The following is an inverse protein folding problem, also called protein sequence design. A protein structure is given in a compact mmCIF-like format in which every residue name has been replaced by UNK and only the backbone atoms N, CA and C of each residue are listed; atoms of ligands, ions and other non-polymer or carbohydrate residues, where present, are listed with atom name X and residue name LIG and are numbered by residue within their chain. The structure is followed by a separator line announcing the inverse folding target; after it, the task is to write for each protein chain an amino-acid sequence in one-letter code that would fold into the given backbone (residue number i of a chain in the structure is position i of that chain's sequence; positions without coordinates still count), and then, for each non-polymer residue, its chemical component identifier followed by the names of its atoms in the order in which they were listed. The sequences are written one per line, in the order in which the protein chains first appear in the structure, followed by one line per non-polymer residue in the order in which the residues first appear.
data_IF_997729978632
#
_entry.id   IF_997729978632
#
_cell.length_a   1.000
_cell.length_b   1.000
_cell.length_c   1.000
_cell.angle_alpha   90.00
_cell.angle_beta   90.00
_cell.angle_gamma   90.00
#
_symmetry.space_group_name_H-M   'P 1'
#
loop_
_entity.id
_entity.type
_entity.pdbx_description
1 polymer ?
#
# COMPACT_ATOMS: atom_id res chain seq x y z
N UNK A 1 -15.95 12.02 -4.91
CA UNK A 1 -15.72 12.69 -3.22
C UNK A 1 -16.63 13.35 -2.93
N UNK A 2 -16.67 14.67 -3.72
CA UNK A 2 -17.57 16.08 -3.43
C UNK A 2 -18.77 15.41 -3.54
N UNK A 3 -19.61 14.81 -4.68
CA UNK A 3 -20.88 14.56 -4.66
C UNK A 3 -21.22 13.56 -3.48
N UNK A 4 -20.30 12.48 -3.23
CA UNK A 4 -20.58 11.97 -1.55
C UNK A 4 -20.59 12.91 -0.45
N UNK A 5 -19.62 13.53 -0.38
CA UNK A 5 -19.59 14.62 0.98
C UNK A 5 -20.92 15.17 1.06
N UNK A 6 -21.50 16.06 0.41
CA UNK A 6 -23.15 16.53 -0.06
C UNK A 6 -23.87 15.65 0.39
N UNK A 7 -23.73 13.95 -0.27
CA UNK A 7 -25.38 13.47 0.14
C UNK A 7 -24.69 13.05 1.69
N UNK A 8 -23.77 12.83 2.17
CA UNK A 8 -23.48 12.37 3.47
C UNK A 8 -24.02 13.40 4.81
N UNK A 9 -23.99 14.67 4.26
CA UNK A 9 -23.86 15.71 5.15
C UNK A 9 -25.46 15.81 4.82
N UNK A 10 -26.38 15.47 3.78
CA UNK A 10 -27.80 15.35 3.57
C UNK A 10 -28.37 14.75 4.61
N UNK A 11 -27.59 13.11 4.53
CA UNK A 11 -28.06 12.20 5.48
C UNK A 11 -28.26 12.24 6.74
N UNK A 12 -26.84 13.04 7.51
CA UNK A 12 -26.68 13.05 8.85
C UNK A 12 -27.92 14.45 8.87
N UNK A 13 -27.40 15.89 8.24
CA UNK A 13 -29.15 16.62 8.33
C UNK A 13 -30.22 15.81 8.66
N UNK A 14 -30.97 14.99 7.84
CA UNK A 14 -31.97 14.54 8.51
C UNK A 14 -32.13 13.32 9.48
N UNK A 15 -31.25 12.74 9.61
CA UNK A 15 -30.73 11.71 10.78
C UNK A 15 -30.79 13.01 12.09
N UNK A 16 -30.71 14.14 12.08
CA UNK A 16 -30.66 15.14 13.31
C UNK A 16 -31.85 15.51 13.60
N UNK A 17 -32.82 15.87 12.27
CA UNK A 17 -33.83 16.81 12.20
C UNK A 17 -34.80 16.05 11.64
N UNK A 18 -35.93 15.17 12.04
CA UNK A 18 -36.81 14.44 11.44
C UNK A 18 -37.58 15.48 10.65
N UNK A 19 -37.63 16.74 10.65
CA UNK A 19 -38.85 17.26 9.28
C UNK A 19 -37.85 17.81 8.14
N UNK A 20 -36.58 17.41 8.02
CA UNK A 20 -36.32 17.17 6.97
C UNK A 20 -36.18 16.05 6.36
N UNK A 21 -36.30 15.64 4.73
CA UNK A 21 -35.90 14.80 4.21
C UNK A 21 -34.84 14.20 3.71
N UNK A 22 -35.14 12.90 3.91
CA UNK A 22 -33.85 11.90 4.00
C UNK A 22 -33.58 12.35 2.38
N UNK A 23 -32.41 12.28 1.52
CA UNK A 23 -31.48 12.36 0.00
C UNK A 23 -32.01 10.78 -0.50
N UNK A 24 -32.45 10.98 -1.82
CA UNK A 24 -32.57 9.81 -2.65
C UNK A 24 -31.40 9.06 -2.64
N UNK A 25 -31.53 7.39 -2.36
CA UNK A 25 -30.85 6.70 -2.40
C UNK A 25 -30.04 6.45 -3.05
N UNK A 26 -28.30 6.55 -2.86
CA UNK A 26 -27.51 7.26 -4.25
C UNK A 26 -26.29 5.65 -3.68
N UNK A 27 -26.45 4.40 -4.63
CA UNK A 27 -25.41 3.47 -4.06
C UNK A 27 -23.71 3.50 -4.35
N UNK A 28 -23.60 4.69 -5.20
CA UNK A 28 -22.51 4.85 -5.82
C UNK A 28 -21.51 6.16 -4.60
N UNK A 29 -22.71 6.67 -3.76
CA UNK A 29 -22.53 7.53 -2.71
C UNK A 29 -22.06 6.49 -1.57
N UNK A 30 -23.33 5.70 -1.13
CA UNK A 30 -22.96 5.03 0.06
C UNK A 30 -22.26 3.97 0.08
N UNK A 31 -21.69 3.62 -1.38
CA UNK A 31 -20.37 2.66 -1.43
C UNK A 31 -19.04 3.85 -0.75
N UNK A 32 -18.91 4.92 -0.81
CA UNK A 32 -17.79 6.06 -0.45
C UNK A 32 -17.99 6.29 0.44
N UNK A 33 -19.10 6.08 1.42
CA UNK A 33 -19.13 7.03 2.54
C UNK A 33 -18.00 6.45 3.58
N UNK A 34 -17.79 4.78 3.81
CA UNK A 34 -16.78 4.04 4.69
C UNK A 34 -15.68 4.76 4.30
N UNK A 35 -15.33 5.11 2.64
CA UNK A 35 -13.86 5.81 2.57
C UNK A 35 -13.66 7.37 3.46
N UNK A 36 -14.94 7.99 3.32
CA UNK A 36 -15.17 9.18 3.95
C UNK A 36 -15.06 9.40 5.25
N UNK A 37 -15.61 8.19 6.17
CA UNK A 37 -15.22 8.31 7.36
C UNK A 37 -14.03 7.62 7.56
N UNK A 38 -13.18 7.56 7.02
CA UNK A 38 -11.78 6.50 7.21
C UNK A 38 -12.02 5.33 7.90
N UNK A 39 -12.93 4.30 7.77
CA UNK A 39 -13.81 3.06 7.71
C UNK A 39 -12.58 2.04 7.19
N UNK A 40 -12.43 2.38 5.93
CA UNK A 40 -11.23 1.66 4.75
C UNK A 40 -10.58 2.72 4.34
N UNK A 41 -9.33 2.01 4.25
CA UNK A 41 -8.36 2.92 3.14
C UNK A 41 -8.61 2.88 1.77
N UNK A 42 -8.08 4.44 1.38
CA UNK A 42 -7.88 4.32 -0.30
C UNK A 42 -6.47 3.53 -0.97
N UNK A 43 -6.48 3.32 -1.90
CA UNK A 43 -5.36 2.85 -2.53
C UNK A 43 -5.22 3.27 -3.67
N UNK A 44 -4.61 4.14 -3.42
CA UNK A 44 -4.32 5.38 -4.77
C UNK A 44 -2.84 4.59 -5.78
N UNK A 45 -3.89 3.58 -6.70
CA UNK A 45 -2.82 3.14 -8.13
C UNK A 45 -2.01 4.07 -8.71
N UNK A 46 -0.64 4.71 -8.59
CA UNK A 46 0.05 5.77 -9.07
C UNK A 46 1.40 4.99 -9.27
N UNK A 47 1.84 5.40 -10.24
CA UNK A 47 3.29 5.58 -10.83
C UNK A 47 4.50 6.50 -10.71
N UNK A 48 4.01 7.39 -11.53
CA UNK A 48 4.76 9.13 -11.49
C UNK A 48 4.41 10.10 -10.49
N UNK A 49 5.76 10.37 -10.65
CA UNK A 49 5.70 11.65 -9.06
C UNK A 49 4.59 12.63 -9.22
N UNK A 50 4.52 12.86 -10.12
CA UNK A 50 3.28 13.62 -10.39
C UNK A 50 1.85 13.43 -9.94
N UNK A 51 1.73 11.71 -10.08
CA UNK A 51 0.27 10.68 -9.91
C UNK A 51 0.71 10.72 -8.55
N UNK A 52 1.59 10.51 -8.37
CA UNK A 52 1.98 10.69 -6.39
C UNK A 52 1.44 11.94 -5.78
N UNK A 53 2.16 13.14 -6.31
CA UNK A 53 1.48 14.16 -5.91
C UNK A 53 0.19 14.55 -5.91
N UNK A 54 -0.84 14.25 -6.99
CA UNK A 54 -1.93 14.23 -7.15
C UNK A 54 -2.90 12.94 -6.02
N UNK A 55 -2.45 11.46 -5.87
CA UNK A 55 -3.08 11.40 -4.72
C UNK A 55 -2.93 11.55 -3.46
N UNK A 56 -1.43 12.29 -2.88
CA UNK A 56 -1.04 12.69 -1.78
C UNK A 56 -2.00 14.28 -1.60
N UNK A 57 -2.40 15.09 -2.67
CA UNK A 57 -3.22 15.79 -2.73
C UNK A 57 -4.51 15.64 -2.59
N UNK A 58 -4.94 14.91 -2.98
CA UNK A 58 -6.62 14.16 -2.66
C UNK A 58 -6.80 13.70 -1.76
N UNK A 59 -5.87 12.88 -1.22
CA UNK A 59 -5.84 12.26 -0.05
C UNK A 59 -5.99 13.17 1.26
N UNK A 60 -5.02 14.55 1.34
CA UNK A 60 -4.80 15.79 1.90
C UNK A 60 -6.60 16.47 1.78
N UNK A 61 -7.14 16.46 1.03
CA UNK A 61 -8.49 17.60 0.63
C UNK A 61 -9.24 16.73 1.13
N UNK A 62 -9.67 16.07 0.95
CA UNK A 62 -10.60 14.56 1.57
C UNK A 62 -10.47 13.88 3.22
N UNK A 63 -9.19 14.33 3.46
CA UNK A 63 -8.83 13.60 4.62
C UNK A 63 -8.89 11.99 4.88
N UNK A 64 -8.49 11.17 4.23
CA UNK A 64 -8.56 9.91 3.58
C UNK A 64 -7.19 9.05 4.65
N UNK A 65 -8.07 8.16 5.16
CA UNK A 65 -6.99 6.86 5.06
C UNK A 65 -6.21 6.78 4.05
N UNK A 66 -5.51 6.61 3.49
CA UNK A 66 -4.76 6.04 2.30
C UNK A 66 -3.05 5.40 2.18
N UNK A 67 -3.08 4.82 0.83
CA UNK A 67 -1.76 3.90 0.71
C UNK A 67 -1.43 4.13 -0.57
N UNK A 68 -0.41 4.48 -1.10
CA UNK A 68 0.46 4.31 -2.77
C UNK A 68 0.74 3.02 -3.18
N UNK A 69 -0.23 2.75 -3.97
CA UNK A 69 0.17 1.49 -4.22
C UNK A 69 1.29 1.60 -5.86
N UNK A 70 2.18 0.76 -5.98
CA UNK A 70 2.95 0.16 -6.98
C UNK A 70 4.06 1.65 -6.73
N UNK A 71 4.06 3.24 -6.60
CA UNK A 71 4.59 4.37 -6.37
C UNK A 71 6.01 4.13 -6.94
N UNK A 72 5.91 3.93 -7.91
CA UNK A 72 6.89 3.27 -9.19
C UNK A 72 8.08 4.37 -9.07
N UNK A 73 7.97 5.98 -9.03
CA UNK A 73 8.81 6.96 -9.28
C UNK A 73 9.04 7.43 -7.78
N UNK A 74 8.39 6.54 -6.49
CA UNK A 74 8.36 7.32 -5.11
C UNK A 74 10.03 7.38 -4.60
N UNK A 75 11.27 6.89 -5.17
CA UNK A 75 12.31 7.45 -4.93
C UNK A 75 12.89 8.94 -5.05
N UNK A 76 12.32 9.47 -6.04
CA UNK A 76 12.95 10.31 -6.86
C UNK A 76 11.61 11.63 -5.85
N UNK A 77 11.21 11.57 -4.54
CA UNK A 77 10.12 12.33 -4.23
C UNK A 77 10.14 11.38 -2.79
N UNK A 78 11.23 10.79 -1.82
CA UNK A 78 11.17 9.65 -0.99
C UNK A 78 10.90 10.44 0.44
N UNK A 79 11.67 11.57 0.30
CA UNK A 79 11.41 12.42 1.47
C UNK A 79 10.17 13.37 1.98
N UNK A 80 9.29 13.48 0.70
CA UNK A 80 8.05 14.30 0.60
C UNK A 80 6.87 13.41 1.06
N UNK A 81 7.29 12.05 0.63
CA UNK A 81 6.47 10.89 0.95
C UNK A 81 6.73 10.78 2.38
N UNK A 82 7.78 10.52 2.96
CA UNK A 82 7.71 10.51 4.48
C UNK A 82 7.56 11.30 5.34
N UNK A 83 7.27 12.49 4.58
CA UNK A 83 6.96 13.94 5.29
C UNK A 83 5.43 13.59 5.57
N UNK A 84 4.59 12.93 4.30
CA UNK A 84 3.22 12.81 4.09
C UNK A 84 2.84 11.51 5.56
N UNK A 85 4.22 10.97 6.07
CA UNK A 85 3.34 9.86 6.83
C UNK A 85 2.77 8.61 5.96
N UNK A 86 2.61 8.76 4.76
CA UNK A 86 1.90 7.46 4.52
C UNK A 86 2.25 6.54 3.61
N UNK A 87 1.50 4.95 4.26
CA UNK A 87 2.06 3.99 3.57
C UNK A 87 2.77 3.97 1.75
N UNK A 88 3.23 2.83 1.61
CA UNK A 88 3.72 2.80 -0.02
C UNK A 88 4.04 1.02 -0.08
N UNK A 89 3.24 0.76 -1.05
CA UNK A 89 3.46 -0.60 -1.30
C UNK A 89 4.17 -0.72 -3.11
N UNK A 90 5.30 -1.19 -2.90
CA UNK A 90 6.28 -0.58 -4.08
C UNK A 90 6.50 -2.41 -5.06
N UNK A 91 6.28 -2.30 -6.59
CA UNK A 91 6.50 -2.89 -7.21
C UNK A 91 5.01 -3.67 -8.33
N UNK A 92 5.20 -4.03 -9.01
CA UNK A 92 6.01 -5.53 -9.20
C UNK A 92 7.47 -5.03 -9.62
N UNK A 93 8.66 -5.50 -9.15
CA UNK A 93 10.20 -5.69 -9.10
C UNK A 93 10.49 -6.04 -10.47
N UNK A 94 10.01 -7.18 -10.23
CA UNK A 94 10.63 -7.88 -11.74
C UNK A 94 9.67 -7.78 -13.25
N UNK A 95 9.10 -6.63 -13.14
CA UNK A 95 8.68 -6.62 -15.15
C UNK A 95 9.63 -5.45 -15.77
N UNK A 96 8.98 -4.99 -17.03
CA UNK A 96 9.53 -4.82 -17.81
C UNK A 96 9.11 -3.35 -17.64
N UNK A 97 9.57 -2.50 -18.47
CA UNK A 97 9.24 -1.10 -18.64
C UNK A 97 7.82 -0.59 -19.56
N UNK A 98 7.25 -1.62 -19.88
CA UNK A 98 6.42 -1.46 -21.12
C UNK A 98 5.49 -0.74 -20.86
N UNK A 99 5.02 0.58 -19.91
CA UNK A 99 4.84 1.56 -20.18
C UNK A 99 5.24 2.99 -19.62
N UNK A 100 4.85 4.10 -20.47
CA UNK A 100 5.43 5.36 -19.84
C UNK A 100 6.15 5.46 -19.05
N UNK A 101 5.00 5.35 -17.71
CA UNK A 101 4.90 5.44 -17.01
C UNK A 101 5.69 4.86 -15.38
N UNK A 102 6.12 3.79 -15.92
CA UNK A 102 7.46 2.94 -15.96
C UNK A 102 8.82 3.55 -16.34
N UNK A 103 9.36 4.16 -16.95
CA UNK A 103 10.18 4.33 -17.54
C UNK A 103 11.40 4.93 -16.69
N UNK A 104 11.31 5.25 -15.14
CA UNK A 104 12.13 5.35 -14.25
C UNK A 104 11.68 4.53 -13.42
N UNK A 105 11.83 2.99 -13.44
CA UNK A 105 11.11 2.28 -12.41
C UNK A 105 12.79 1.91 -12.43
N UNK A 106 12.92 1.15 -10.79
CA UNK A 106 14.03 0.78 -10.25
C UNK A 106 14.02 -0.26 -9.15
N UNK A 107 14.55 -0.86 -8.89
CA UNK A 107 14.25 -2.19 -8.04
C UNK A 107 14.68 -1.55 -6.13
N UNK A 108 15.94 -0.12 -6.59
CA UNK A 108 16.04 0.09 -5.63
C UNK A 108 15.15 1.04 -5.21
N UNK A 109 13.69 1.22 -5.65
CA UNK A 109 12.78 2.05 -5.15
C UNK A 109 12.25 2.11 -3.57
N UNK A 110 11.78 0.67 -3.40
CA UNK A 110 11.27 -0.02 -1.89
C UNK A 110 12.36 0.71 -1.16
N UNK A 111 13.88 0.21 -1.48
CA UNK A 111 15.27 0.61 0.04
C UNK A 111 15.30 2.09 -0.07
N UNK A 112 14.68 2.58 -0.73
CA UNK A 112 14.90 4.40 -0.67
C UNK A 112 14.15 4.95 0.05
N UNK A 113 13.06 4.11 -0.12
CA UNK A 113 11.62 4.72 0.33
C UNK A 113 11.87 3.93 2.15
N UNK A 114 12.21 3.00 2.07
CA UNK A 114 12.66 2.35 3.50
C UNK A 114 13.65 3.43 4.43
N UNK A 115 14.31 3.64 3.70
CA UNK A 115 15.53 4.91 4.18
C UNK A 115 15.09 6.32 4.44
N UNK A 116 14.33 6.45 3.68
CA UNK A 116 13.23 8.16 4.05
C UNK A 116 12.51 7.66 4.98
N UNK A 117 12.59 6.70 5.79
CA UNK A 117 11.29 6.62 7.13
C UNK A 117 10.01 6.38 6.60
N UNK A 118 9.58 6.10 5.30
CA UNK A 118 8.20 5.47 4.83
C UNK A 118 8.00 4.03 4.81
N UNK A 119 7.02 3.64 5.61
CA UNK A 119 6.41 2.30 5.92
C UNK A 119 6.04 2.05 4.74
N UNK A 120 6.87 0.75 3.83
CA UNK A 120 6.91 0.26 2.71
C UNK A 120 7.37 -1.35 2.70
N UNK A 121 5.92 -1.48 2.03
CA UNK A 121 5.78 -3.00 1.56
C UNK A 121 6.30 -2.84 0.29
N UNK A 122 6.39 -4.59 -0.41
CA UNK A 122 6.74 -4.89 -1.70
C UNK A 122 5.65 -5.69 -1.71
N UNK A 123 5.22 -5.61 -3.42
CA UNK A 123 4.52 -6.43 -3.75
C UNK A 123 4.58 -7.27 -5.44
N UNK A 124 4.02 -8.78 -5.71
CA UNK A 124 4.27 -8.86 -7.30
C UNK A 124 3.10 -9.03 -8.10
N UNK A 125 2.11 -7.70 -7.25
CA UNK A 125 1.06 -7.65 -8.38
C UNK A 125 0.58 -8.59 -9.23
N UNK A 126 0.36 -9.59 -8.28
CA UNK A 126 -0.14 -10.92 -8.79
C UNK A 126 -1.49 -11.00 -9.61
N UNK A 127 -1.58 -11.28 -11.04
CA UNK A 127 -0.95 -12.43 -11.93
C UNK A 127 0.85 -11.66 -12.74
N UNK A 128 0.69 -10.40 -12.71
CA UNK A 128 1.50 -9.55 -13.58
C UNK A 128 2.94 -10.65 -12.91
N UNK A 129 3.68 -10.65 -11.54
CA UNK A 129 4.19 -11.66 -11.31
C UNK A 129 3.78 -12.33 -10.55
N UNK A 130 3.89 -13.91 -10.46
CA UNK A 130 3.61 -15.23 -9.43
C UNK A 130 3.62 -14.91 -8.15
N UNK A 131 2.63 -14.71 -7.47
CA UNK A 131 3.07 -15.20 -5.77
C UNK A 131 3.56 -15.23 -5.06
N UNK A 132 4.52 -16.58 -5.64
CA UNK A 132 5.88 -17.14 -4.86
C UNK A 132 6.92 -16.58 -5.25
N UNK A 133 7.14 -15.79 -6.22
CA UNK A 133 8.20 -14.82 -6.67
C UNK A 133 8.14 -13.53 -5.67
N UNK A 134 7.39 -13.75 -4.33
CA UNK A 134 7.38 -12.30 -3.90
C UNK A 134 8.75 -11.93 -2.72
N UNK A 135 9.54 -13.34 -2.15
CA UNK A 135 10.68 -13.85 -1.54
C UNK A 135 11.83 -12.99 -2.51
N UNK A 136 11.80 -13.60 -3.74
CA UNK A 136 12.66 -13.26 -4.74
C UNK A 136 12.72 -11.51 -5.21
N UNK A 137 11.55 -11.16 -5.29
CA UNK A 137 11.35 -9.46 -5.55
C UNK A 137 11.90 -9.00 -4.38
N UNK A 138 12.09 -9.28 -3.38
CA UNK A 138 12.65 -8.48 -2.03
C UNK A 138 14.25 -8.72 -1.47
N UNK A 139 14.43 -10.28 -2.39
CA UNK A 139 16.01 -10.95 -2.90
C UNK A 139 16.26 -9.53 -3.76
N UNK A 140 15.86 -9.18 -4.72
CA UNK A 140 16.30 -8.20 -5.80
C UNK A 140 16.32 -6.54 -5.11
N UNK A 141 15.72 -6.42 -4.28
CA UNK A 141 16.03 -4.97 -3.82
C UNK A 141 16.75 -5.46 -2.51
N UNK A 142 17.17 -5.80 -1.94
CA UNK A 142 18.57 -6.31 -1.37
C UNK A 142 19.50 -6.19 -2.26
N UNK A 143 19.84 -7.02 -3.07
CA UNK A 143 20.72 -6.35 -4.17
C UNK A 143 20.97 -4.88 -5.07
N UNK A 144 20.11 -4.03 -4.73
CA UNK A 144 19.96 -2.67 -5.34
C UNK A 144 20.26 -1.89 -3.96
N UNK A 145 20.76 -2.73 -2.64
CA UNK A 145 21.08 -1.68 -1.35
C UNK A 145 19.97 -1.31 -0.35
N UNK A 146 18.77 -2.57 -0.69
CA UNK A 146 17.60 -2.18 0.67
C UNK A 146 18.23 -3.02 1.97
N UNK A 147 18.26 -2.26 3.27
CA UNK A 147 18.82 -3.36 4.38
C UNK A 147 18.18 -4.53 4.00
N UNK A 148 18.02 -5.81 4.43
CA UNK A 148 17.97 -7.23 4.47
C UNK A 148 16.74 -7.47 5.35
N UNK A 149 16.73 -7.01 6.55
CA UNK A 149 16.09 -7.20 7.78
C UNK A 149 14.05 -6.32 7.34
N UNK A 150 14.62 -4.61 6.84
CA UNK A 150 13.98 -4.50 6.52
C UNK A 150 12.98 -5.12 5.06
N UNK A 151 14.10 -5.34 4.22
CA UNK A 151 13.61 -6.23 3.15
C UNK A 151 12.36 -7.57 3.56
N UNK A 152 12.91 -8.30 4.22
CA UNK A 152 12.18 -9.09 5.18
C UNK A 152 10.84 -8.69 5.69
N UNK A 153 10.62 -7.63 6.57
CA UNK A 153 9.86 -7.07 7.03
C UNK A 153 8.58 -6.44 5.84
N UNK A 154 9.45 -5.93 4.50
CA UNK A 154 8.57 -5.47 3.70
C UNK A 154 7.81 -6.15 3.27
N UNK A 155 7.82 -7.57 3.01
CA UNK A 155 7.18 -8.60 3.11
C UNK A 155 6.50 -9.42 3.48
N UNK A 156 5.98 -8.79 5.36
CA UNK A 156 5.76 -10.13 6.21
C UNK A 156 5.00 -9.09 7.34
N UNK A 157 5.54 -8.11 8.07
CA UNK A 157 5.18 -7.63 8.50
C UNK A 157 4.36 -5.76 8.29
N UNK A 158 5.84 -5.23 7.61
CA UNK A 158 4.77 -4.04 7.11
C UNK A 158 3.71 -4.16 6.36
N UNK A 159 3.26 -4.99 5.43
CA UNK A 159 2.36 -5.25 4.68
C UNK A 159 1.11 -5.36 5.69
N UNK A 160 1.47 -6.25 6.19
CA UNK A 160 0.19 -6.71 7.61
C UNK A 160 0.04 -5.23 8.63
N UNK A 161 0.95 -4.10 8.64
CA UNK A 161 0.67 -3.02 9.78
C UNK A 161 -0.19 -1.86 8.50
N UNK A 162 0.23 -1.75 7.63
CA UNK A 162 -0.46 -1.35 6.43
C UNK A 162 -2.13 -1.63 5.89
N UNK A 163 -2.52 -2.84 6.25
CA UNK A 163 -3.71 -3.77 6.40
C UNK A 163 -4.14 -3.28 7.34
N UNK A 164 -3.39 -3.52 8.65
CA UNK A 164 -4.31 -3.42 9.80
C UNK A 164 -4.48 -4.97 10.72
N UNK A 165 -3.85 -5.93 10.25
CA UNK A 165 -3.70 -7.09 10.63
C UNK A 165 -2.60 -7.53 11.22
N UNK A 166 -1.91 -6.64 11.57
CA UNK A 166 -0.60 -6.92 12.43
C UNK A 166 -1.02 -7.18 13.71
N UNK A 167 -1.76 -7.25 14.45
CA UNK A 167 -2.29 -7.81 15.39
C UNK A 167 -2.61 -9.28 15.65
N UNK A 168 -2.79 -10.25 13.73
CA UNK A 168 -2.67 -10.99 13.84
C UNK A 168 -1.74 -12.13 12.91
N UNK A 169 -1.10 -11.28 12.35
CA UNK A 169 0.13 -12.03 11.31
C UNK A 169 0.81 -11.16 10.66
N UNK A 170 1.98 -11.54 10.46
CA UNK A 170 3.56 -10.76 9.75
C UNK A 170 4.26 -11.14 10.76
N UNK A 171 4.36 -11.41 11.84
CA UNK A 171 5.60 -12.04 13.16
C UNK A 171 5.39 -13.34 13.75
N UNK A 172 6.66 -13.56 14.17
CA UNK A 172 6.16 -15.04 14.76
C UNK A 172 6.28 -14.46 16.32
N UNK A 173 5.07 -14.44 17.03
CA UNK A 173 4.70 -13.54 18.32
C UNK A 173 3.56 -14.85 18.72
N UNK A 174 3.59 -14.76 20.31
CA UNK A 174 2.11 -15.55 21.18
C UNK A 174 1.31 -14.82 20.56
N UNK A 175 0.22 -15.69 20.26
CA UNK A 175 -1.26 -14.99 20.14
C UNK A 175 -1.64 -14.58 18.78
N UNK A 176 -0.31 -14.80 17.68
CA UNK A 176 -0.82 -14.72 16.18
C UNK A 176 -0.62 -15.85 15.43
N UNK A 177 -1.39 -15.53 14.42
CA UNK A 177 -2.03 -16.70 13.42
C UNK A 177 -0.26 -17.21 13.03
N UNK A 178 -0.31 -18.69 13.22
CA UNK A 178 0.69 -19.76 12.62
C UNK A 178 0.85 -19.68 11.46
N UNK A 179 1.40 -18.76 10.51
CA UNK A 179 1.11 -19.01 9.26
C UNK A 179 2.95 -18.96 9.05
N UNK A 180 3.57 -20.05 8.73
CA UNK A 180 4.69 -20.08 9.35
C UNK A 180 5.51 -20.98 7.91
N UNK A 181 6.71 -20.72 7.51
CA UNK A 181 7.33 -20.92 5.78
C UNK A 181 9.32 -21.51 6.54
N UNK A 182 9.37 -22.21 6.52
CA UNK A 182 10.47 -23.13 6.99
C UNK A 182 11.58 -23.40 5.33
N UNK A 183 12.63 -22.45 5.67
CA UNK A 183 13.28 -22.55 4.69
C UNK A 183 14.90 -23.21 4.93
N UNK A 184 15.82 -24.08 4.33
CA UNK A 184 16.78 -24.58 4.02
C UNK A 184 18.27 -24.09 4.31
N UNK A 185 17.74 -22.29 3.72
CA UNK A 185 19.14 -21.54 3.67
C UNK A 185 17.97 -19.84 3.64
N UNK A 186 18.35 -19.03 2.96
CA UNK A 186 18.33 -17.46 2.67
C UNK A 186 17.13 -17.56 2.30
N UNK A 187 16.04 -17.12 2.74
CA UNK A 187 14.79 -16.78 2.07
C UNK A 187 14.11 -16.23 1.36
N UNK A 188 15.05 -15.18 1.28
CA UNK A 188 15.18 -14.10 0.09
C UNK A 188 16.23 -15.02 -1.67
N UNK A 189 16.89 -15.20 -1.11
CA UNK A 189 17.54 -16.32 -2.45
C UNK A 189 16.50 -17.09 -3.29
N UNK A 190 17.07 -16.71 -4.75
CA UNK A 190 16.00 -17.44 -5.75
C UNK A 190 16.18 -18.59 -5.62
N UNK A 191 17.01 -19.73 -5.44
CA UNK A 191 17.85 -21.15 -4.93
C UNK A 191 17.16 -21.59 -4.21
N UNK A 192 16.35 -20.91 -3.02
CA UNK A 192 15.62 -21.71 -1.91
C UNK A 192 14.20 -20.92 -2.02
N UNK A 193 13.59 -23.25 -1.74
CA UNK A 193 12.14 -22.81 -1.84
C UNK A 193 12.25 -23.13 -0.60
N UNK A 194 10.71 -22.98 0.31
CA UNK A 194 9.61 -23.17 1.48
C UNK A 194 9.70 -24.58 1.52
N UNK A 195 10.34 -25.57 2.18
CA UNK A 195 10.04 -27.20 2.59
C UNK A 195 8.59 -27.60 3.63
N UNK A 196 8.36 -26.54 4.18
CA UNK A 196 6.58 -26.38 4.40
C UNK A 196 6.51 -24.82 4.97
#
# INVERSE_FOLDING_TARGET
LIKTQKYLEKKEKAAADPSKAEPEFNMKCEALIPLLKRQVKAHFHCHRADDIYTAIRIGREFHLDYILVHCTEGHLIAEDIAKEGVPAICGPLLTTRSKPELTNSTKANPGVLAKAGVLTAICTDHDVIPMPLLPTSAGFAVGEGMDYEEALRAITINPAKICKLDDRVGSLETGKDADILVFDGDPLAVANKPKM
#
